data_IF_046222593681
#
_entry.id   IF_046222593681
#
_cell.length_a   1.000
_cell.length_b   1.000
_cell.length_c   1.000
_cell.angle_alpha   90.00
_cell.angle_beta   90.00
_cell.angle_gamma   90.00
#
_symmetry.space_group_name_H-M   'P 1'
#
loop_
_entity.id
_entity.type
_entity.pdbx_description
1 polymer ?
#
# COMPACT_ATOMS: atom_id res chain seq x y z
N UNK A 1 9.08 17.56 -10.63
CA UNK A 1 8.71 16.22 -9.44
C UNK A 1 7.42 16.06 -9.60
N UNK A 2 6.06 16.33 -9.87
CA UNK A 2 4.72 15.73 -9.47
C UNK A 2 4.45 15.02 -10.83
N UNK A 3 5.02 15.98 -12.13
CA UNK A 3 4.75 15.23 -12.74
C UNK A 3 5.55 13.71 -13.05
N UNK A 4 6.77 13.79 -13.08
CA UNK A 4 7.58 12.69 -12.52
C UNK A 4 6.93 11.64 -12.20
N UNK A 5 6.27 12.20 -10.82
CA UNK A 5 5.70 11.24 -9.89
C UNK A 5 4.82 10.47 -10.04
N UNK A 6 4.08 11.17 -10.91
CA UNK A 6 2.53 10.74 -11.40
C UNK A 6 2.92 9.50 -13.17
N UNK A 7 3.83 10.13 -13.67
CA UNK A 7 4.38 9.03 -14.70
C UNK A 7 5.26 8.16 -14.09
N UNK A 8 6.08 7.93 -13.41
CA UNK A 8 6.32 6.76 -12.51
C UNK A 8 5.81 5.83 -11.98
N UNK A 9 4.50 6.10 -11.28
CA UNK A 9 3.41 5.32 -10.70
C UNK A 9 2.68 4.84 -11.98
N UNK A 10 2.24 5.47 -12.76
CA UNK A 10 1.50 4.65 -14.22
C UNK A 10 2.38 3.94 -15.27
N UNK A 11 3.62 4.57 -15.32
CA UNK A 11 4.88 3.55 -16.21
C UNK A 11 4.73 1.63 -14.96
N UNK A 12 5.09 2.08 -14.23
CA UNK A 12 4.94 0.41 -12.97
C UNK A 12 3.53 0.01 -13.23
N UNK A 13 2.67 0.53 -12.93
CA UNK A 13 1.04 0.07 -13.33
C UNK A 13 1.00 -1.05 -14.09
N UNK A 14 1.29 0.15 -15.57
CA UNK A 14 1.61 -0.30 -17.04
C UNK A 14 2.47 -1.70 -17.29
N UNK A 15 3.80 -1.81 -16.53
CA UNK A 15 4.73 -2.84 -16.52
C UNK A 15 5.63 -2.00 -17.36
N UNK A 16 5.81 -1.09 -17.65
CA UNK A 16 7.13 -0.26 -18.23
C UNK A 16 7.99 -0.08 -16.94
N UNK A 17 9.11 -0.70 -16.46
CA UNK A 17 9.58 -0.31 -15.23
C UNK A 17 10.72 -0.13 -15.40
N UNK A 18 11.31 0.04 -16.60
CA UNK A 18 12.49 0.71 -16.57
C UNK A 18 12.57 2.37 -16.81
N UNK A 19 10.99 2.69 -17.50
CA UNK A 19 10.88 3.99 -17.84
C UNK A 19 10.30 4.80 -16.01
N UNK A 20 9.50 3.60 -15.43
CA UNK A 20 9.33 3.98 -13.93
C UNK A 20 10.31 4.26 -12.88
N UNK A 21 11.60 3.68 -13.30
CA UNK A 21 12.59 3.85 -12.39
C UNK A 21 13.50 4.95 -12.78
N UNK A 22 13.42 5.38 -14.30
CA UNK A 22 13.94 6.71 -14.58
C UNK A 22 13.55 7.62 -13.63
N UNK A 23 11.94 7.78 -14.02
CA UNK A 23 11.13 9.39 -13.41
C UNK A 23 11.33 9.11 -12.02
N UNK A 24 11.57 8.10 -11.03
CA UNK A 24 11.61 8.14 -9.70
C UNK A 24 13.23 8.46 -9.22
N UNK A 25 13.71 8.06 -10.38
CA UNK A 25 15.29 8.79 -9.89
C UNK A 25 15.21 10.20 -9.94
N UNK A 26 15.03 10.42 -11.57
CA UNK A 26 14.58 12.08 -11.51
C UNK A 26 14.23 12.82 -10.35
N UNK A 27 13.39 12.23 -9.62
CA UNK A 27 13.00 13.00 -8.31
C UNK A 27 13.80 13.16 -7.29
N UNK A 28 14.70 12.38 -7.16
CA UNK A 28 15.40 11.93 -6.49
C UNK A 28 17.30 12.29 -6.20
N UNK A 29 17.31 12.77 -7.81
CA UNK A 29 18.37 12.61 -8.30
C UNK A 29 18.53 14.02 -8.80
N UNK A 30 17.92 14.64 -9.69
CA UNK A 30 18.23 15.69 -10.24
C UNK A 30 17.78 17.22 -9.79
N UNK A 31 18.02 17.95 -10.24
CA UNK A 31 18.31 19.52 -10.02
C UNK A 31 17.54 20.44 -10.93
N UNK A 32 16.59 21.08 -10.36
CA UNK A 32 16.00 21.87 -11.40
C UNK A 32 15.92 23.43 -11.15
N UNK A 33 15.90 24.41 -11.75
CA UNK A 33 16.25 25.85 -11.19
C UNK A 33 14.69 26.07 -10.93
N UNK A 34 13.88 26.13 -10.66
CA UNK A 34 12.21 25.47 -10.23
C UNK A 34 12.45 25.11 -9.20
N UNK A 35 13.00 24.26 -8.85
CA UNK A 35 13.34 22.86 -6.98
C UNK A 35 13.58 24.06 -6.25
N UNK A 36 15.22 24.55 -6.74
CA UNK A 36 16.04 25.24 -5.96
C UNK A 36 15.15 26.82 -5.76
N UNK A 37 14.52 27.56 -6.93
CA UNK A 37 13.68 28.90 -6.43
C UNK A 37 12.43 28.72 -5.46
N UNK A 38 11.93 27.42 -5.40
CA UNK A 38 10.90 27.01 -4.67
C UNK A 38 11.15 26.48 -2.88
N UNK A 39 12.49 26.28 -2.97
CA UNK A 39 13.27 25.81 -1.69
C UNK A 39 12.64 24.09 -1.87
N UNK A 40 12.57 23.07 -2.49
CA UNK A 40 11.93 21.94 -2.52
C UNK A 40 13.45 21.36 -2.97
N UNK A 41 13.40 20.09 -1.68
CA UNK A 41 14.50 19.26 -2.40
C UNK A 41 13.84 17.52 -1.47
N UNK A 42 13.84 16.91 -2.88
CA UNK A 42 12.82 15.36 -2.76
C UNK A 42 13.93 14.59 -2.28
N UNK A 43 16.03 14.92 -2.33
CA UNK A 43 16.10 13.48 -2.61
C UNK A 43 16.50 12.39 -1.16
N UNK A 44 15.32 13.13 -0.41
CA UNK A 44 15.35 12.54 0.93
C UNK A 44 13.97 11.51 1.00
N UNK A 45 13.04 11.96 -0.39
CA UNK A 45 11.61 11.93 -0.18
C UNK A 45 11.87 9.89 0.44
N UNK A 46 11.43 9.69 1.14
CA UNK A 46 11.32 7.95 1.16
C UNK A 46 10.15 7.72 0.17
N UNK A 47 9.17 8.04 0.33
CA UNK A 47 7.89 7.52 -0.34
C UNK A 47 8.30 7.03 -2.07
N UNK A 48 9.21 7.97 -2.15
CA UNK A 48 9.53 7.90 -3.96
C UNK A 48 10.73 7.25 -3.49
N UNK A 49 11.62 7.01 -2.43
CA UNK A 49 12.67 5.94 -2.53
C UNK A 49 11.82 4.56 -2.54
N UNK A 50 11.32 4.31 -1.30
CA UNK A 50 10.31 3.42 -1.61
C UNK A 50 9.52 2.69 -2.61
N UNK A 51 9.15 3.26 -3.21
CA UNK A 51 8.22 3.37 -4.85
C UNK A 51 9.82 2.57 -5.86
N UNK A 52 10.80 3.50 -5.61
CA UNK A 52 11.76 2.99 -6.63
C UNK A 52 12.40 1.85 -6.05
N UNK A 53 12.63 1.29 -4.45
CA UNK A 53 13.32 0.19 -4.44
C UNK A 53 11.97 -1.36 -5.01
N UNK A 54 10.50 -0.80 -4.90
CA UNK A 54 9.66 -1.93 -5.31
C UNK A 54 9.48 -2.06 -6.49
N UNK A 55 9.95 -1.05 -7.23
CA UNK A 55 9.87 -1.16 -8.93
C UNK A 55 11.60 -2.10 -9.12
N UNK A 56 12.23 -1.68 -8.58
CA UNK A 56 13.85 -2.12 -8.70
C UNK A 56 13.56 -3.68 -8.45
N UNK A 57 12.24 -4.43 -7.50
CA UNK A 57 12.16 -5.90 -7.04
C UNK A 57 11.13 -6.18 -8.28
N UNK A 58 10.10 -5.71 -8.31
CA UNK A 58 9.49 -5.96 -9.70
C UNK A 58 10.12 -6.45 -11.39
N UNK A 59 10.89 -5.18 -11.48
CA UNK A 59 12.04 -5.27 -12.16
C UNK A 59 12.97 -6.85 -12.17
N UNK A 60 13.69 -7.13 -11.36
CA UNK A 60 14.09 -8.05 -10.43
C UNK A 60 13.36 -9.48 -11.19
N UNK A 61 11.88 -8.95 -10.92
CA UNK A 61 11.46 -10.80 -11.36
C UNK A 61 11.26 -10.79 -12.58
N UNK A 62 11.42 -10.06 -13.42
CA UNK A 62 11.45 -10.27 -14.71
C UNK A 62 12.42 -10.67 -15.97
N UNK A 63 13.67 -10.52 -14.60
CA UNK A 63 14.78 -11.18 -14.82
C UNK A 63 14.97 -13.00 -15.51
N UNK A 64 14.27 -13.50 -15.31
CA UNK A 64 13.93 -15.06 -15.12
C UNK A 64 15.27 -16.18 -15.49
N UNK A 65 15.40 -15.51 -16.92
CA UNK A 65 16.49 -16.03 -17.88
C UNK A 65 18.02 -15.31 -17.19
N UNK A 66 18.23 -14.50 -16.20
CA UNK A 66 19.43 -13.84 -15.81
C UNK A 66 19.48 -13.99 -14.88
N UNK A 67 20.24 -15.11 -14.17
CA UNK A 67 20.45 -14.80 -12.15
C UNK A 67 21.17 -13.43 -11.98
N UNK A 68 22.21 -13.15 -12.77
CA UNK A 68 23.41 -12.14 -12.35
C UNK A 68 22.53 -11.04 -12.70
N UNK A 69 21.55 -10.49 -13.89
CA UNK A 69 21.07 -9.60 -14.43
C UNK A 69 19.97 -9.21 -12.72
N UNK A 70 19.12 -10.19 -12.43
CA UNK A 70 17.63 -10.73 -11.31
C UNK A 70 18.78 -10.14 -10.08
N UNK A 71 19.79 -10.98 -9.55
CA UNK A 71 20.92 -10.47 -8.60
C UNK A 71 20.82 -8.77 -8.52
N UNK A 72 21.46 -8.16 -9.45
CA UNK A 72 21.67 -6.56 -9.06
C UNK A 72 20.15 -5.78 -8.85
N UNK A 73 19.55 -6.52 -9.61
CA UNK A 73 18.17 -5.71 -9.45
C UNK A 73 17.36 -6.01 -8.31
N UNK A 74 17.74 -7.05 -6.96
CA UNK A 74 17.60 -7.05 -5.96
C UNK A 74 18.36 -6.54 -4.96
N UNK A 75 19.63 -6.10 -4.90
CA UNK A 75 20.65 -5.51 -4.35
C UNK A 75 20.10 -3.88 -4.81
N UNK A 76 19.78 -3.50 -5.77
CA UNK A 76 19.31 -2.24 -5.70
C UNK A 76 17.98 -1.83 -5.31
N UNK A 77 17.22 -3.01 -5.48
CA UNK A 77 15.84 -2.61 -4.38
C UNK A 77 16.48 -2.50 -3.33
N UNK A 78 17.08 -3.43 -2.07
CA UNK A 78 17.62 -3.68 -0.95
C UNK A 78 18.09 -2.58 -0.83
N UNK A 79 19.10 -2.18 -1.74
CA UNK A 79 20.22 -0.47 -1.42
C UNK A 79 18.50 0.56 -1.18
N UNK A 80 17.87 0.91 -2.03
CA UNK A 80 16.68 1.45 -1.87
C UNK A 80 15.95 1.74 0.01
N UNK A 81 15.41 0.40 0.39
CA UNK A 81 14.90 0.16 1.00
C UNK A 81 15.80 0.49 2.55
N UNK A 82 17.38 0.32 2.51
CA UNK A 82 17.96 0.70 3.49
C UNK A 82 18.40 2.26 3.81
N UNK A 83 18.14 2.90 2.28
CA UNK A 83 18.48 4.33 2.44
C UNK A 83 16.75 4.78 3.04
N UNK A 84 15.67 4.14 3.14
CA UNK A 84 14.58 4.42 3.53
C UNK A 84 14.64 4.28 5.13
N UNK A 85 15.25 3.17 5.59
CA UNK A 85 15.51 2.84 6.82
C UNK A 85 16.40 3.58 7.80
N UNK A 86 17.21 4.29 6.91
CA UNK A 86 18.31 4.97 7.29
C UNK A 86 17.51 6.63 7.73
N UNK A 87 16.44 7.05 7.63
CA UNK A 87 15.41 8.18 7.48
C UNK A 87 14.28 7.69 7.82
N UNK A 88 13.88 6.60 8.50
CA UNK A 88 12.89 6.29 9.39
C UNK A 88 12.70 4.86 9.52
N UNK A 89 13.66 4.86 10.38
CA UNK A 89 13.71 3.11 10.96
C UNK A 89 12.56 2.23 11.66
N UNK A 90 11.23 3.32 11.28
CA UNK A 90 9.73 1.96 12.10
C UNK A 90 9.51 2.02 10.62
N UNK A 91 9.96 2.55 9.41
CA UNK A 91 9.20 1.86 7.89
C UNK A 91 8.97 0.99 7.59
N UNK A 92 7.39 0.35 7.71
CA UNK A 92 6.90 -0.62 7.68
C UNK A 92 7.10 -1.27 5.76
N UNK A 93 6.77 -0.60 5.10
CA UNK A 93 7.26 -0.50 3.75
C UNK A 93 8.44 -1.46 3.33
N UNK A 94 9.57 -0.82 4.06
CA UNK A 94 11.01 -0.40 3.46
C UNK A 94 11.19 -2.05 4.65
N UNK A 95 10.80 -2.51 6.24
CA UNK A 95 11.19 -3.57 6.49
C UNK A 95 9.98 -4.95 5.99
N UNK A 96 8.85 -4.47 5.78
CA UNK A 96 8.41 -5.80 5.06
C UNK A 96 9.15 -5.97 3.40
N UNK A 97 9.24 -5.28 2.72
CA UNK A 97 10.07 -5.59 1.52
C UNK A 97 11.70 -6.15 1.70
N UNK A 98 12.28 -5.47 2.67
CA UNK A 98 13.63 -6.09 3.11
C UNK A 98 13.27 -7.67 3.54
N UNK A 99 12.30 -7.85 4.12
CA UNK A 99 12.40 -9.63 4.27
C UNK A 99 12.02 -10.65 3.18
N UNK A 100 11.28 -9.97 2.38
CA UNK A 100 10.78 -10.71 0.98
C UNK A 100 12.52 -10.74 0.59
N UNK A 101 13.34 -9.91 0.27
CA UNK A 101 14.47 -9.69 -1.07
C UNK A 101 15.78 -10.40 0.01
N UNK A 102 16.07 -10.07 1.30
CA UNK A 102 16.36 -11.30 1.92
C UNK A 102 16.48 -12.79 1.61
N UNK A 103 14.90 -13.04 2.27
CA UNK A 103 14.78 -14.70 2.05
C UNK A 103 15.01 -14.41 0.58
N UNK A 104 14.62 -13.60 -0.53
CA UNK A 104 15.43 -14.25 -2.02
C UNK A 104 16.97 -14.36 -2.13
N UNK A 105 17.68 -13.59 -1.28
CA UNK A 105 18.86 -13.67 -0.99
C UNK A 105 19.17 -14.89 -0.54
N UNK A 106 18.64 -15.75 0.25
CA UNK A 106 18.92 -16.43 1.19
C UNK A 106 19.52 -16.17 2.54
N UNK A 107 19.47 -14.83 3.14
CA UNK A 107 19.80 -14.78 4.16
C UNK A 107 18.75 -14.38 4.88
N UNK A 108 18.15 -15.63 5.71
CA UNK A 108 16.49 -16.23 6.42
C UNK A 108 17.20 -15.29 7.86
N UNK A 109 18.36 -15.47 8.34
CA UNK A 109 18.57 -14.25 9.45
C UNK A 109 17.83 -12.88 9.26
N UNK A 110 18.23 -12.26 8.32
CA UNK A 110 18.52 -10.35 8.12
C UNK A 110 16.48 -10.52 7.41
N UNK A 111 16.20 -11.49 7.11
CA UNK A 111 14.48 -11.62 6.80
C UNK A 111 13.99 -11.89 8.02
N UNK A 112 14.17 -12.41 8.93
CA UNK A 112 13.64 -13.23 10.61
C UNK A 112 13.80 -11.64 11.28
N UNK A 113 14.45 -11.08 11.06
CA UNK A 113 15.02 -9.10 11.83
C UNK A 113 13.51 -8.29 11.55
N UNK A 114 13.64 -8.32 9.43
CA UNK A 114 12.74 -7.12 9.55
C UNK A 114 11.20 -7.79 9.43
N UNK A 115 10.74 -9.17 9.45
CA UNK A 115 9.54 -9.72 9.79
C UNK A 115 9.30 -9.39 10.89
N UNK A 116 10.05 -9.21 11.92
CA UNK A 116 9.64 -9.19 13.76
C UNK A 116 9.39 -7.35 13.76
N UNK A 117 10.22 -6.65 13.25
CA UNK A 117 10.50 -5.35 13.22
C UNK A 117 9.40 -4.91 12.34
N UNK A 118 8.86 -5.41 11.08
CA UNK A 118 7.29 -4.95 10.51
C UNK A 118 6.33 -5.45 11.63
N UNK A 119 6.66 -6.90 12.12
CA UNK A 119 5.27 -7.04 13.12
C UNK A 119 4.99 -6.09 14.19
N UNK A 120 6.67 -5.26 14.35
CA UNK A 120 6.20 -4.59 15.79
C UNK A 120 5.62 -3.10 15.38
N UNK A 121 6.05 -2.68 14.52
CA UNK A 121 5.49 -1.44 14.29
C UNK A 121 3.81 -1.29 13.47
N UNK A 122 3.46 -2.63 12.90
CA UNK A 122 2.37 -2.77 12.13
C UNK A 122 0.94 -2.80 13.50
N UNK A 123 0.73 -2.58 14.32
CA UNK A 123 -0.59 -2.30 15.07
C UNK A 123 -0.51 -0.73 15.42
N UNK A 124 0.26 0.14 15.34
CA UNK A 124 0.45 1.75 15.16
C UNK A 124 0.13 2.21 13.71
N UNK A 125 0.51 1.63 12.56
CA UNK A 125 0.19 1.82 11.52
C UNK A 125 -1.52 1.81 11.06
N UNK A 126 -1.66 0.37 11.33
CA UNK A 126 -3.03 0.19 11.42
C UNK A 126 -3.83 0.49 12.70
N UNK A 127 -3.84 1.59 13.61
CA UNK A 127 -4.34 1.89 14.71
C UNK A 127 -5.95 2.30 14.11
N UNK A 128 -5.76 3.61 13.01
CA UNK A 128 -7.03 3.93 12.70
C UNK A 128 -8.05 2.62 12.09
N UNK A 129 -7.48 2.13 11.23
CA UNK A 129 -7.98 0.64 10.81
C UNK A 129 -9.15 -0.08 12.04
N UNK A 130 -7.99 -0.12 13.03
CA UNK A 130 -8.72 -0.92 14.09
C UNK A 130 -9.05 -0.41 14.63
N UNK A 131 -9.37 0.96 15.56
CA UNK A 131 -10.35 1.87 16.05
C UNK A 131 -11.72 1.57 15.05
N UNK A 132 -11.56 1.94 13.78
CA UNK A 132 -12.83 1.65 12.38
C UNK A 132 -13.54 0.75 12.39
N UNK A 133 -12.97 -0.59 12.74
CA UNK A 133 -13.43 -1.66 12.92
C UNK A 133 -13.81 -2.07 14.53
N UNK A 134 -13.55 -1.67 15.32
CA UNK A 134 -13.72 -1.55 17.19
C UNK A 134 -15.26 -0.97 16.69
N UNK A 135 -15.47 0.58 16.19
CA UNK A 135 -16.61 1.01 16.08
C UNK A 135 -17.78 0.56 15.54
N UNK A 136 -17.23 -0.10 14.58
CA UNK A 136 -18.69 -0.84 13.29
C UNK A 136 -18.67 -2.09 13.74
N UNK A 137 -18.08 -2.61 14.49
CA UNK A 137 -18.46 -3.94 15.62
C UNK A 137 -19.39 -3.54 16.78
N UNK A 138 -19.32 -2.26 17.29
CA UNK A 138 -20.38 -1.81 18.20
C UNK A 138 -21.38 -1.50 17.95
N UNK A 139 -21.62 -0.76 16.61
CA UNK A 139 -23.04 -0.16 16.31
C UNK A 139 -23.20 -0.97 15.00
N UNK A 140 -23.82 -2.40 14.77
CA UNK A 140 -24.33 -2.74 13.48
C UNK A 140 -24.57 -1.85 12.64
N UNK A 141 -25.99 -0.42 13.02
CA UNK A 141 -26.81 0.24 12.15
C UNK A 141 -25.72 1.31 11.33
N UNK A 142 -24.88 1.98 12.64
CA UNK A 142 -23.65 2.57 11.68
C UNK A 142 -22.33 2.40 10.88
N UNK A 143 -22.60 0.85 11.20
CA UNK A 143 -21.51 0.00 10.49
C UNK A 143 -21.90 -0.11 8.88
N UNK A 144 -23.03 -0.63 8.47
CA UNK A 144 -24.11 -0.03 7.67
C UNK A 144 -24.61 0.55 7.04
N UNK A 145 -24.57 2.12 7.48
CA UNK A 145 -24.64 3.39 6.98
C UNK A 145 -23.28 3.89 6.52
N UNK A 146 -22.45 3.20 7.01
CA UNK A 146 -20.57 3.84 6.84
C UNK A 146 -20.20 2.88 5.37
N UNK A 147 -21.13 2.21 4.94
CA UNK A 147 -20.63 1.30 3.67
C UNK A 147 -20.86 2.34 2.54
N UNK A 148 -19.50 2.36 1.59
CA UNK A 148 -19.78 2.91 -0.09
C UNK A 148 -20.67 3.05 -0.90
N UNK A 149 -21.85 1.94 -0.85
CA UNK A 149 -23.15 1.82 -0.92
C UNK A 149 -24.14 1.37 -0.36
N UNK A 150 -25.24 1.80 0.29
CA UNK A 150 -26.18 1.66 1.08
C UNK A 150 -27.24 1.48 0.66
N UNK A 151 -27.61 0.68 1.17
CA UNK A 151 -29.59 -0.02 0.59
C UNK A 151 -30.26 -0.68 2.00
N UNK A 152 -31.20 0.56 2.39
CA UNK A 152 -32.57 0.61 3.86
C UNK A 152 -32.98 -0.44 3.14
N UNK A 153 -33.35 -1.53 4.28
CA UNK A 153 -35.00 -1.84 3.55
C UNK A 153 -35.66 -0.97 4.51
N UNK A 154 -36.92 -0.47 4.40
CA UNK A 154 -37.18 0.22 4.00
C UNK A 154 -39.06 -0.33 5.42
N UNK A 155 -39.49 -1.87 4.76
CA UNK A 155 -40.48 -2.08 5.20
C UNK A 155 -39.27 -3.50 6.24
N UNK A 156 -39.01 -2.76 7.51
CA UNK A 156 -38.72 -3.81 8.68
C UNK A 156 -39.52 -3.94 10.05
N UNK A 157 -39.77 -4.68 10.90
CA UNK A 157 -40.44 -4.65 11.93
C UNK A 157 -39.74 -4.12 12.74
N UNK A 158 -40.58 -2.71 13.13
CA UNK A 158 -40.46 -1.88 14.24
C UNK A 158 -39.57 -0.34 13.59
N UNK A 159 -39.86 -0.32 12.16
CA UNK A 159 -39.48 0.83 10.92
C UNK A 159 -40.45 1.99 11.63
N UNK A 160 -40.06 3.18 11.72
CA UNK A 160 -41.00 4.44 11.98
C UNK A 160 -42.01 4.32 11.00
N UNK A 161 -43.21 4.95 11.79
CA UNK A 161 -44.23 5.17 11.16
C UNK A 161 -44.76 3.65 10.03
N UNK A 162 -44.51 2.81 10.32
CA UNK A 162 -45.30 1.48 9.79
C UNK A 162 -45.44 0.62 10.61
N UNK A 163 -47.28 0.64 11.18
CA UNK A 163 -47.66 -0.33 12.09
C UNK A 163 -47.09 -1.48 12.68
N UNK A 164 -46.86 -2.13 14.04
CA UNK A 164 -46.53 -3.01 14.25
C UNK A 164 -47.71 -4.21 13.83
N UNK A 165 -46.86 -5.15 12.90
CA UNK A 165 -47.09 -6.50 12.67
C UNK A 165 -48.75 -5.93 11.22
N UNK A 166 -48.67 -6.37 10.30
CA UNK A 166 -49.10 -7.72 9.28
C UNK A 166 -47.91 -9.03 9.15
N UNK A 167 -48.39 -9.41 10.10
CA UNK A 167 -48.04 -10.97 10.05
C UNK A 167 -47.78 -11.54 8.67
N UNK A 168 -47.26 -12.47 7.92
CA UNK A 168 -46.93 -13.02 6.63
C UNK A 168 -48.21 -13.57 6.54
N UNK A 169 -49.12 -13.25 5.70
CA UNK A 169 -50.12 -13.66 4.84
C UNK A 169 -49.90 -14.06 3.35
N UNK A 170 -49.72 -15.14 2.93
CA UNK A 170 -50.24 -15.91 1.74
C UNK A 170 -49.23 -15.04 0.51
N UNK A 171 -47.88 -16.08 0.20
CA UNK A 171 -47.53 -16.65 -1.36
C UNK A 171 -48.11 -18.35 -0.96
N UNK A 172 -49.43 -18.04 -1.24
CA UNK A 172 -50.05 -19.33 -1.72
C UNK A 172 -51.35 -19.15 -2.51
N UNK A 173 -50.58 -20.08 -3.76
CA UNK A 173 -51.33 -19.36 -5.03
C UNK A 173 -51.03 -18.37 -6.16
N UNK A 174 -50.85 -18.76 -7.12
CA UNK A 174 -51.48 -19.54 -8.16
C UNK A 174 -50.37 -20.00 -9.58
N UNK A 175 -51.06 -20.75 -9.97
CA UNK A 175 -50.22 -21.67 -11.16
C UNK A 175 -49.88 -20.79 -12.34
#
# INVERSE_FOLDING_TARGET
>A
WTVAWLNGLVNKQNGFLDEAIKEFRSILEDRYPELDQRGFDFSKDYEVINELGQTYFERAKMERADPDRQNQFLLKAAEQFQKTLALDSENLTAHFNLAQLCTQLGDEQEAAFHRREHAKYLPDYNAADRAIAIARRANPAADHAAQATVIYPLQRPGAAELAAEVTAQAVSSAK
#
